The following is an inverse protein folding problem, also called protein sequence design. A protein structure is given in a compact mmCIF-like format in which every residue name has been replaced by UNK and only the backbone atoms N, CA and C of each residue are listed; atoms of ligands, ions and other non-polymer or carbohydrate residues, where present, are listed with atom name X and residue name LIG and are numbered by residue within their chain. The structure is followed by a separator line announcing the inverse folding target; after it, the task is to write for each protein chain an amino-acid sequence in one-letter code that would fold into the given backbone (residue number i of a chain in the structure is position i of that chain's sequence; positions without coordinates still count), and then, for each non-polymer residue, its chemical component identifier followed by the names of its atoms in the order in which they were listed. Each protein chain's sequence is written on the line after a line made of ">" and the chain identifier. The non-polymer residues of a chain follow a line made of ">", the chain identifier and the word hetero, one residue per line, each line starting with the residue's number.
data_IF_650647480090
#
_entry.id   IF_650647480090
#
_cell.length_a   1.000
_cell.length_b   1.000
_cell.length_c   1.000
_cell.angle_alpha   90.00
_cell.angle_beta   90.00
_cell.angle_gamma   90.00
#
_symmetry.space_group_name_H-M   'P 1'
#
loop_
_entity.id
_entity.type
_entity.pdbx_description
1 polymer ?
#
# COMPACT_ATOMS: atom_id res chain seq x y z
N UNK A 1 -8.37 -3.08 6.75
CA UNK A 1 -7.16 -1.79 6.91
C UNK A 1 -7.06 -2.08 7.85
N UNK A 2 -6.37 -1.78 8.53
CA UNK A 2 -4.96 -1.61 9.88
C UNK A 2 -5.89 -0.60 10.48
N UNK A 3 -5.84 0.88 9.82
CA UNK A 3 -6.90 1.78 10.28
C UNK A 3 -8.31 1.84 10.06
N UNK A 4 -9.10 2.08 11.07
CA UNK A 4 -10.74 1.89 11.25
C UNK A 4 -11.48 3.48 10.21
N UNK A 5 -12.45 3.42 9.69
CA UNK A 5 -13.15 3.90 8.87
C UNK A 5 -12.91 5.17 9.30
N UNK A 6 -12.84 5.79 10.44
CA UNK A 6 -13.13 7.10 11.27
C UNK A 6 -11.44 7.53 11.04
N UNK A 7 -10.47 6.90 11.39
CA UNK A 7 -8.71 7.11 10.94
C UNK A 7 -8.33 7.18 9.64
N UNK A 8 -9.42 6.50 8.99
CA UNK A 8 -8.93 6.85 7.38
C UNK A 8 -9.84 7.80 6.83
N UNK A 9 -10.73 8.44 7.43
CA UNK A 9 -11.54 9.83 7.14
C UNK A 9 -11.09 11.19 7.86
N UNK A 10 -9.80 10.70 8.87
CA UNK A 10 -10.04 11.65 9.57
C UNK A 10 -9.60 12.79 8.95
N UNK A 11 -8.79 13.35 7.63
CA UNK A 11 -7.94 14.29 6.74
C UNK A 11 -9.14 14.77 5.40
N UNK A 12 -10.26 13.58 5.70
CA UNK A 12 -10.78 14.18 4.31
C UNK A 12 -11.84 15.41 4.62
N UNK A 13 -12.12 15.98 4.16
CA UNK A 13 -12.97 17.47 3.62
C UNK A 13 -14.32 16.66 3.46
N UNK A 14 -15.48 16.93 3.97
CA UNK A 14 -17.09 16.11 3.95
C UNK A 14 -17.44 15.98 2.85
N UNK A 15 -17.14 17.52 2.14
CA UNK A 15 -17.67 17.37 0.69
C UNK A 15 -16.96 16.89 -0.30
N UNK A 16 -16.03 16.29 -0.22
CA UNK A 16 -15.38 15.47 -1.56
C UNK A 16 -15.09 13.90 -0.74
N UNK A 17 -15.72 13.75 0.02
CA UNK A 17 -15.33 12.10 0.62
C UNK A 17 -15.67 11.46 -0.51
N UNK A 18 -16.68 11.46 -1.28
CA UNK A 18 -17.07 10.46 -2.08
C UNK A 18 -16.48 9.86 -3.32
N UNK A 19 -14.92 10.76 -3.58
CA UNK A 19 -13.74 10.04 -4.44
C UNK A 19 -13.95 9.45 -4.27
N UNK A 20 -13.30 8.94 -2.70
CA UNK A 20 -12.29 7.72 -2.21
C UNK A 20 -13.53 7.04 -1.80
N UNK A 21 -14.40 6.99 -1.17
CA UNK A 21 -15.06 5.91 -0.30
C UNK A 21 -16.33 5.66 -0.44
N UNK A 22 -16.80 6.35 -1.98
CA UNK A 22 -18.12 5.41 -2.25
C UNK A 22 -17.85 4.36 -2.96
N UNK A 23 -18.82 3.19 -2.34
CA UNK A 23 -18.74 1.94 -2.82
C UNK A 23 -19.73 1.21 -3.11
N UNK A 24 -20.60 2.63 -4.07
CA UNK A 24 -21.56 2.60 -4.91
C UNK A 24 -21.02 1.83 -6.42
N UNK A 25 -21.41 0.53 -6.44
CA UNK A 25 -20.87 0.02 -7.81
C UNK A 25 -19.95 -1.24 -7.53
N UNK A 26 -19.50 -1.49 -6.29
CA UNK A 26 -18.64 -2.21 -5.84
C UNK A 26 -19.49 -3.69 -5.39
N UNK A 27 -19.02 -4.61 -5.48
CA UNK A 27 -19.52 -6.06 -4.97
C UNK A 27 -17.70 -6.96 -4.70
N UNK A 28 -17.83 -6.84 -3.42
CA UNK A 28 -16.84 -8.30 -3.55
C UNK A 28 -17.47 -9.71 -3.48
N UNK A 29 -17.68 -9.94 -4.52
CA UNK A 29 -18.25 -11.57 -5.10
C UNK A 29 -16.96 -12.17 -5.80
N UNK A 30 -17.15 -13.28 -5.67
CA UNK A 30 -16.56 -14.08 -6.77
C UNK A 30 -17.50 -15.29 -7.05
N UNK A 31 -17.31 -15.78 -8.14
CA UNK A 31 -17.94 -17.45 -8.88
C UNK A 31 -18.21 -18.51 -7.26
N UNK A 32 -18.99 -19.15 -7.37
CA UNK A 32 -19.01 -20.72 -6.14
C UNK A 32 -18.00 -21.27 -6.58
N UNK A 33 -17.46 -21.87 -7.92
CA UNK A 33 -16.32 -22.78 -8.43
C UNK A 33 -14.60 -22.36 -8.36
N UNK A 34 -14.75 -20.90 -8.43
CA UNK A 34 -13.59 -20.27 -7.60
C UNK A 34 -13.08 -20.24 -6.26
N UNK A 35 -14.45 -19.70 -5.17
CA UNK A 35 -14.76 -20.24 -3.48
C UNK A 35 -14.16 -21.68 -3.48
N UNK A 36 -14.56 -22.56 -3.94
CA UNK A 36 -14.76 -23.75 -3.73
C UNK A 36 -13.07 -24.33 -3.92
N UNK A 37 -12.43 -23.92 -5.71
CA UNK A 37 -11.25 -24.02 -5.46
C UNK A 37 -10.49 -23.18 -4.68
N UNK A 38 -10.61 -21.84 -4.11
CA UNK A 38 -9.60 -21.62 -3.20
C UNK A 38 -9.69 -22.45 -1.61
N UNK A 39 -11.20 -22.99 -0.91
CA UNK A 39 -11.50 -23.55 -0.35
C UNK A 39 -10.11 -24.82 -0.01
N UNK A 40 -10.61 -25.58 -1.09
CA UNK A 40 -9.35 -26.75 -1.32
C UNK A 40 -7.88 -26.43 -1.24
N UNK A 41 -7.41 -25.37 -1.95
CA UNK A 41 -5.77 -25.05 -1.74
C UNK A 41 -5.72 -24.20 0.12
N UNK A 42 -6.53 -23.97 0.64
CA UNK A 42 -6.83 -24.05 1.82
C UNK A 42 -6.44 -24.85 2.32
N UNK A 43 -6.94 -25.84 2.52
CA UNK A 43 -7.18 -27.10 3.31
C UNK A 43 -5.56 -27.69 2.87
N UNK A 44 -5.08 -27.93 1.49
CA UNK A 44 -3.81 -28.15 1.08
C UNK A 44 -2.74 -27.24 1.82
N UNK A 45 -2.90 -26.32 2.36
CA UNK A 45 -1.91 -25.71 2.81
C UNK A 45 -2.28 -25.98 4.30
N UNK A 46 -3.47 -25.90 5.16
CA UNK A 46 -3.61 -26.69 6.46
C UNK A 46 -3.06 -28.44 6.83
N UNK A 47 -2.81 -29.08 5.69
CA UNK A 47 -2.50 -30.00 5.56
C UNK A 47 -0.65 -30.23 5.92
N UNK A 48 -0.40 -29.37 5.11
CA UNK A 48 0.90 -28.94 4.78
C UNK A 48 1.68 -28.11 6.80
N UNK A 49 0.70 -27.74 7.51
CA UNK A 49 1.37 -26.94 8.55
C UNK A 49 0.93 -25.37 8.45
N UNK A 50 0.69 -24.95 7.38
CA UNK A 50 0.16 -23.65 6.61
C UNK A 50 -1.38 -22.78 7.09
N UNK A 51 -1.62 -22.19 7.74
CA UNK A 51 -3.43 -21.69 8.34
C UNK A 51 -2.92 -20.26 7.86
N UNK A 52 -4.07 -19.43 6.76
CA UNK A 52 -4.04 -17.81 6.81
C UNK A 52 -5.01 -17.71 8.21
N UNK A 53 -4.17 -17.26 8.82
CA UNK A 53 -4.89 -16.52 9.85
C UNK A 53 -5.48 -15.00 10.28
N UNK A 54 -4.74 -14.42 9.24
CA UNK A 54 -5.11 -12.63 9.16
C UNK A 54 -4.34 -12.40 7.71
N UNK A 55 -5.29 -11.42 7.13
CA UNK A 55 -5.04 -10.37 5.91
C UNK A 55 -4.57 -9.47 6.62
N UNK A 56 -4.37 -7.82 6.42
CA UNK A 56 -4.00 -6.86 6.85
C UNK A 56 -3.16 -5.76 5.66
N UNK A 57 -4.06 -4.67 5.44
CA UNK A 57 -3.68 -3.71 4.69
C UNK A 57 -3.34 -2.27 5.19
N UNK A 58 -2.21 -1.60 4.88
CA UNK A 58 -2.20 -0.36 5.27
C UNK A 58 -2.52 1.01 4.15
N UNK A 59 -3.30 2.19 4.20
CA UNK A 59 -3.78 2.46 3.19
C UNK A 59 -3.40 4.41 3.54
N UNK A 60 -2.60 4.48 2.49
CA UNK A 60 -1.48 6.30 2.67
C UNK A 60 -2.81 6.80 1.65
N UNK A 61 -3.59 7.90 1.85
CA UNK A 61 -4.56 8.41 0.97
C UNK A 61 -3.36 9.63 0.61
N UNK A 62 -3.72 10.22 -0.64
CA UNK A 62 -3.10 11.41 -1.56
C UNK A 62 -2.34 12.29 -0.34
N UNK A 63 -3.43 12.67 0.21
CA UNK A 63 -2.97 14.28 1.46
C UNK A 63 -2.60 13.41 2.56
N UNK A 64 -2.08 12.30 2.94
CA UNK A 64 -1.08 11.59 3.97
C UNK A 64 0.14 11.11 3.45
N UNK A 65 0.27 11.29 2.36
CA UNK A 65 1.22 11.50 1.20
C UNK A 65 2.07 12.82 1.26
N UNK A 66 1.54 13.54 1.19
CA UNK A 66 1.70 14.93 1.05
C UNK A 66 2.21 15.77 2.01
N UNK A 67 1.33 15.26 2.93
CA UNK A 67 1.65 15.63 4.34
C UNK A 67 3.21 14.81 4.87
N UNK A 68 3.40 13.84 4.16
CA UNK A 68 4.83 13.21 4.73
C UNK A 68 5.73 13.90 3.68
N UNK A 69 5.90 14.36 2.78
CA UNK A 69 6.58 15.23 1.90
C UNK A 69 7.15 16.21 2.42
N UNK A 70 6.12 17.63 3.08
CA UNK A 70 6.08 18.45 3.53
C UNK A 70 7.31 18.25 5.02
N UNK A 71 6.80 17.10 5.73
CA UNK A 71 7.73 16.68 6.73
C UNK A 71 9.02 16.16 6.22
N UNK A 72 9.64 16.41 5.14
CA UNK A 72 11.20 15.48 4.68
C UNK A 72 10.70 13.86 4.39
N UNK A 73 9.76 13.28 3.78
CA UNK A 73 9.61 12.11 3.86
C UNK A 73 9.59 11.87 2.10
N UNK A 74 10.28 11.39 1.43
CA UNK A 74 10.14 10.35 0.29
C UNK A 74 8.82 9.61 0.56
N UNK A 75 8.46 8.88 -1.02
CA UNK A 75 7.30 7.38 -1.02
C UNK A 75 7.95 6.56 -0.07
N UNK A 76 9.03 5.87 0.24
CA UNK A 76 9.72 4.46 0.22
C UNK A 76 9.56 4.73 1.83
N UNK A 77 9.93 5.83 2.42
CA UNK A 77 9.56 6.05 4.06
C UNK A 77 8.59 5.89 4.18
N UNK A 78 7.61 6.45 3.87
CA UNK A 78 5.89 6.11 4.21
C UNK A 78 5.92 4.79 3.79
N UNK A 79 6.16 4.01 2.86
CA UNK A 79 5.78 2.68 2.73
C UNK A 79 6.57 1.58 3.59
N UNK A 80 7.78 2.29 3.74
CA UNK A 80 8.07 1.61 5.10
C UNK A 80 7.47 1.38 6.34
N UNK A 81 7.03 2.39 6.77
CA UNK A 81 6.81 3.20 8.06
C UNK A 81 5.39 2.17 7.89
N UNK A 82 4.29 2.30 6.68
CA UNK A 82 3.51 1.23 6.70
C UNK A 82 3.49 0.12 6.95
N UNK A 83 4.70 -0.55 6.30
CA UNK A 83 4.72 -1.84 6.28
C UNK A 83 5.12 -2.18 7.86
N UNK A 84 5.96 -1.47 8.84
CA UNK A 84 6.40 -1.70 10.28
C UNK A 84 4.95 -1.84 11.06
N UNK A 85 3.96 -0.95 10.76
CA UNK A 85 3.24 -1.02 11.51
C UNK A 85 2.00 -2.47 11.52
N UNK A 86 2.16 -2.91 9.77
CA UNK A 86 2.06 -4.28 9.69
C UNK A 86 2.33 -5.21 10.04
N UNK A 87 3.89 -4.66 10.73
CA UNK A 87 4.67 -6.33 11.45
C UNK A 87 4.24 -6.11 12.61
N UNK A 88 3.94 -5.06 13.36
CA UNK A 88 4.10 -4.73 14.82
C UNK A 88 2.27 -5.14 15.23
N UNK A 89 1.70 -4.86 13.92
CA UNK A 89 -0.02 -5.33 14.46
C UNK A 89 0.40 -7.19 14.46
N UNK A 90 0.74 -7.68 13.50
CA UNK A 90 0.68 -8.95 12.92
C UNK A 90 1.41 -9.77 14.39
N UNK A 91 2.54 -9.06 14.32
CA UNK A 91 3.51 -9.79 16.13
C UNK A 91 2.37 -9.87 17.22
N UNK A 92 1.69 -8.50 17.59
CA UNK A 92 0.59 -8.55 18.28
C UNK A 92 -0.58 -10.03 18.27
N UNK A 93 -1.03 -9.90 17.33
CA UNK A 93 -1.77 -10.93 16.84
C UNK A 93 -1.56 -12.41 17.17
N UNK A 94 0.19 -12.79 16.50
CA UNK A 94 0.83 -14.13 16.70
C UNK A 94 0.93 -14.07 18.14
N UNK A 95 0.99 -13.20 18.91
CA UNK A 95 1.59 -13.64 20.58
C UNK A 95 2.91 -13.75 20.97
N UNK A 96 3.51 -13.68 20.07
CA UNK A 96 4.79 -14.91 19.65
C UNK A 96 5.80 -13.65 19.02
N UNK A 97 7.24 -14.20 18.79
CA UNK A 97 8.06 -13.53 18.40
C UNK A 97 7.85 -13.73 16.52
N UNK A 98 7.75 -13.40 15.49
CA UNK A 98 7.35 -13.43 13.95
C UNK A 98 8.82 -13.88 13.45
N UNK A 99 8.76 -14.16 12.34
CA UNK A 99 9.49 -14.38 11.01
C UNK A 99 8.73 -13.42 9.59
N UNK A 100 9.01 -12.18 9.91
CA UNK A 100 8.37 -10.93 8.87
C UNK A 100 9.49 -11.33 7.38
N UNK A 101 8.89 -11.65 6.17
CA UNK A 101 9.28 -11.19 4.96
C UNK A 101 8.73 -10.14 4.00
N UNK A 102 9.57 -9.48 3.95
CA UNK A 102 9.30 -8.22 3.32
C UNK A 102 9.31 -7.78 1.87
N UNK A 103 8.61 -7.64 0.93
CA UNK A 103 9.58 -6.97 -0.58
C UNK A 103 10.22 -5.41 0.16
N UNK A 104 11.48 -5.36 -0.66
CA UNK A 104 12.26 -4.24 -0.69
C UNK A 104 11.59 -3.27 -1.09
N UNK A 105 11.64 -2.15 -0.51
CA UNK A 105 10.64 -1.08 -0.90
C UNK A 105 12.10 -0.04 -1.34
N UNK A 106 11.59 0.35 -2.68
CA UNK A 106 13.12 1.47 -3.13
C UNK A 106 14.39 0.70 -3.37
N UNK A 107 15.23 1.62 -3.41
CA UNK A 107 16.82 1.20 -3.37
C UNK A 107 17.43 0.68 -2.36
N UNK A 108 16.49 1.04 -1.02
CA UNK A 108 16.97 0.91 0.08
C UNK A 108 18.23 -0.62 0.20
N UNK A 109 19.19 -0.37 0.73
CA UNK A 109 20.40 -1.64 1.40
C UNK A 109 19.95 -1.08 2.72
N UNK A 110 20.10 -0.41 3.46
CA UNK A 110 20.06 -0.25 4.85
C UNK A 110 18.47 0.38 5.23
N UNK A 111 18.05 0.08 6.37
CA UNK A 111 16.66 0.41 6.70
C UNK A 111 16.99 0.56 8.29
N UNK A 112 17.97 0.70 9.09
CA UNK A 112 17.94 0.93 10.62
C UNK A 112 17.80 2.99 10.33
N UNK A 113 18.37 3.19 9.83
CA UNK A 113 17.97 5.15 9.88
C UNK A 113 16.90 5.05 9.02
N UNK A 114 16.06 4.47 8.20
CA UNK A 114 14.88 4.81 8.01
C UNK A 114 13.32 3.99 8.99
N UNK A 115 13.83 3.25 10.02
CA UNK A 115 13.08 3.04 10.46
C UNK A 115 12.36 4.33 11.20
N UNK A 116 10.52 4.14 10.96
CA UNK A 116 9.87 5.08 11.63
C UNK A 116 9.26 4.47 13.46
N UNK A 117 8.14 3.56 12.76
CA UNK A 117 7.08 2.64 13.93
C UNK A 117 8.24 2.06 15.10
N UNK A 118 9.25 1.28 14.27
CA UNK A 118 10.51 0.71 15.00
C UNK A 118 11.78 1.53 15.39
N UNK A 119 11.86 2.86 14.91
CA UNK A 119 12.36 3.67 15.98
C UNK A 119 12.55 3.64 16.87
N UNK A 120 14.04 3.25 17.77
CA UNK A 120 14.23 3.30 19.00
C UNK A 120 14.00 2.02 19.54
N UNK A 121 13.51 1.07 18.51
CA UNK A 121 13.82 -0.14 19.39
C UNK A 121 14.84 -1.03 19.17
N UNK A 122 15.74 -1.88 19.71
CA UNK A 122 17.15 -2.58 20.26
C UNK A 122 16.64 -3.32 18.77
N UNK A 123 17.66 -3.71 17.93
CA UNK A 123 18.21 -4.60 17.06
C UNK A 123 19.74 -4.95 16.64
N UNK A 124 19.62 -5.95 16.77
CA UNK A 124 21.02 -6.26 16.05
C UNK A 124 20.51 -6.73 14.57
N UNK A 125 22.40 -6.36 13.25
CA UNK A 125 22.22 -5.91 12.01
C UNK A 125 22.60 -7.69 11.95
N UNK A 126 21.26 -8.63 10.98
CA UNK A 126 21.82 -9.68 10.23
C UNK A 126 22.67 -9.53 9.46
N UNK A 127 22.30 -9.07 8.50
CA UNK A 127 22.37 -9.04 7.15
C UNK A 127 22.15 -7.60 6.31
N UNK A 128 22.85 -7.00 5.76
CA UNK A 128 22.37 -5.63 4.64
C UNK A 128 22.99 -5.82 3.54
N UNK A 129 22.07 -5.74 2.48
CA UNK A 129 22.58 -5.53 0.67
C UNK A 129 21.72 -5.25 0.06
N UNK A 130 21.54 -5.35 -1.09
CA UNK A 130 21.03 -4.86 -2.25
C UNK A 130 19.55 -6.41 -2.59
N UNK A 131 19.98 -7.44 -2.73
CA UNK A 131 19.59 -8.47 -2.49
C UNK A 131 18.73 -8.70 -0.99
N UNK A 132 18.95 -8.83 -0.33
CA UNK A 132 18.71 -9.23 1.14
C UNK A 132 18.91 -8.02 2.40
N UNK A 133 18.28 -7.57 3.21
CA UNK A 133 18.26 -6.60 4.67
C UNK A 133 17.82 -7.30 5.38
N UNK A 134 18.52 -7.94 6.77
CA UNK A 134 17.73 -8.82 8.18
C UNK A 134 18.00 -7.85 9.11
N UNK A 135 17.23 -8.06 10.30
CA UNK A 135 17.30 -7.57 11.53
C UNK A 135 16.60 -8.56 12.24
N UNK A 136 17.21 -8.32 13.57
CA UNK A 136 16.58 -8.89 14.86
C UNK A 136 16.51 -8.03 15.68
N UNK A 137 14.80 -8.01 16.29
CA UNK A 137 14.35 -7.28 17.15
C UNK A 137 14.07 -8.16 18.20
N UNK A 138 14.52 -7.63 19.96
CA UNK A 138 14.20 -8.90 20.60
C UNK A 138 12.83 -8.47 21.41
N UNK A 139 12.00 -9.50 21.11
CA UNK A 139 10.62 -9.36 21.37
C UNK A 139 9.22 -9.49 20.30
N UNK A 140 10.13 -9.40 19.16
CA UNK A 140 9.21 -8.96 17.81
C UNK A 140 9.75 -10.02 16.89
N UNK A 141 10.94 -10.59 17.05
CA UNK A 141 11.01 -11.49 16.16
C UNK A 141 12.48 -11.15 14.92
N UNK A 142 12.38 -11.57 13.89
CA UNK A 142 13.15 -11.11 12.96
C UNK A 142 11.96 -10.51 11.76
N UNK A 143 12.72 -9.62 11.06
CA UNK A 143 12.24 -9.05 9.95
C UNK A 143 13.13 -8.83 8.71
N UNK A 144 13.25 -9.69 7.59
CA UNK A 144 14.20 -9.59 6.21
C UNK A 144 13.48 -8.62 5.05
N UNK A 145 13.63 -7.57 4.89
CA UNK A 145 13.74 -6.91 3.31
C UNK A 145 14.26 -7.45 2.18
N UNK A 146 13.45 -8.49 1.79
CA UNK A 146 13.90 -9.21 0.11
C UNK A 146 13.84 -8.78 -1.64
N UNK A 147 14.86 -8.60 -1.97
CA UNK A 147 14.28 -8.19 -3.60
C UNK A 147 13.87 -9.20 -4.19
N UNK A 148 12.67 -8.97 -4.81
CA UNK A 148 11.77 -9.67 -5.89
C UNK A 148 11.35 -11.03 -4.98
N UNK A 149 10.36 -10.90 -3.80
CA UNK A 149 10.80 -11.78 -2.91
C UNK A 149 8.84 -12.46 -3.29
N UNK A 150 8.35 -11.40 -4.19
CA UNK A 150 7.13 -12.01 -5.01
C UNK A 150 6.97 -13.72 -5.63
N UNK A 151 7.88 -13.61 -6.38
CA UNK A 151 8.62 -14.59 -7.00
C UNK A 151 8.72 -16.13 -6.46
N UNK A 152 9.43 -16.10 -5.16
CA UNK A 152 10.02 -16.76 -4.26
C UNK A 152 9.64 -17.08 -3.17
N UNK A 153 8.35 -15.80 -2.33
CA UNK A 153 7.84 -16.11 -1.41
C UNK A 153 6.52 -16.51 -1.04
N UNK A 154 5.61 -17.36 -1.00
CA UNK A 154 4.31 -17.54 -1.13
C UNK A 154 3.70 -16.40 -0.11
N UNK A 155 3.85 -16.11 1.24
CA UNK A 155 3.23 -15.22 2.03
C UNK A 155 3.44 -13.40 1.26
N UNK A 156 4.60 -13.88 0.54
CA UNK A 156 5.28 -12.08 0.03
C UNK A 156 3.95 -12.07 -1.39
N UNK A 157 4.10 -13.18 -1.95
CA UNK A 157 2.96 -13.22 -3.65
C UNK A 157 1.38 -13.03 -2.79
N UNK A 158 1.19 -13.38 -1.97
CA UNK A 158 -0.11 -13.01 -1.44
C UNK A 158 -0.53 -11.81 -1.08
N UNK A 159 0.34 -11.24 -0.36
CA UNK A 159 0.32 -9.69 0.27
C UNK A 159 0.74 -8.80 -0.94
N UNK A 160 1.29 -8.70 -1.99
CA UNK A 160 1.48 -8.74 -3.27
C UNK A 160 0.14 -8.07 -3.78
N UNK A 161 -0.43 -9.27 -3.66
CA UNK A 161 -1.50 -9.64 -4.68
C UNK A 161 -2.77 -9.02 -4.14
N UNK A 162 -3.01 -8.97 -2.97
CA UNK A 162 -3.87 -8.34 -1.79
C UNK A 162 -3.75 -6.57 -1.99
N UNK A 163 -2.43 -6.27 -2.04
CA UNK A 163 -1.89 -5.35 -1.99
C UNK A 163 -2.32 -4.58 -3.59
N UNK A 164 -2.34 -5.27 -4.36
CA UNK A 164 -2.53 -4.50 -6.22
C UNK A 164 -4.31 -4.63 -6.13
N UNK A 165 -4.90 -5.96 -5.04
CA UNK A 165 -6.10 -5.61 -5.67
C UNK A 165 -6.81 -4.23 -4.67
N UNK A 166 -6.49 -4.19 -3.32
CA UNK A 166 -7.19 -2.79 -2.96
C UNK A 166 -6.71 -1.32 -3.65
N UNK A 167 -5.51 -1.34 -4.06
CA UNK A 167 -5.52 -0.60 -5.11
C UNK A 167 -6.05 -0.12 -5.80
N UNK A 168 -6.19 -1.56 -7.07
CA UNK A 168 -7.20 -1.00 -8.12
C UNK A 168 -8.85 -0.84 -7.60
N UNK A 169 -9.62 -1.34 -6.68
CA UNK A 169 -10.30 -0.97 -6.23
C UNK A 169 -10.84 0.11 -5.54
N UNK A 170 -9.71 1.14 -5.13
CA UNK A 170 -9.16 2.15 -4.64
C UNK A 170 -9.53 2.96 -5.74
N UNK A 171 -8.95 2.93 -6.55
CA UNK A 171 -8.34 3.62 -7.64
C UNK A 171 -9.65 3.73 -8.69
N UNK A 172 -10.50 2.46 -8.70
CA UNK A 172 -11.96 2.30 -9.51
C UNK A 172 -12.74 3.58 -8.58
N UNK A 173 -12.85 3.76 -7.50
CA UNK A 173 -13.72 4.61 -6.97
C UNK A 173 -13.91 5.86 -7.36
N UNK A 174 -12.22 6.34 -7.43
CA UNK A 174 -11.63 7.54 -7.99
C UNK A 174 -12.54 7.54 -9.46
N UNK A 175 -11.95 6.67 -10.42
CA UNK A 175 -12.56 7.04 -11.80
C UNK A 175 -14.00 6.69 -11.78
N UNK A 176 -14.98 6.02 -11.32
CA UNK A 176 -15.94 6.22 -10.72
C UNK A 176 -17.01 7.14 -10.50
N UNK A 177 -16.19 8.29 -9.63
CA UNK A 177 -16.71 9.45 -8.93
C UNK A 177 -17.04 10.29 -10.34
N UNK A 178 -15.73 10.29 -11.01
CA UNK A 178 -15.53 11.44 -11.91
C UNK A 178 -16.22 11.34 -13.69
N UNK A 179 -16.22 9.60 -13.44
CA UNK A 179 -17.14 9.12 -14.94
C UNK A 179 -18.41 9.52 -14.66
N UNK A 180 -19.23 9.71 -13.93
CA UNK A 180 -20.68 10.01 -13.54
C UNK A 180 -20.84 11.65 -13.86
N UNK A 181 -19.62 12.37 -14.04
CA UNK A 181 -19.54 13.96 -14.24
C UNK A 181 -19.25 13.87 -15.42
N UNK A 182 -18.38 13.38 -16.09
CA UNK A 182 -17.86 13.39 -17.57
C UNK A 182 -17.81 12.27 -18.34
N UNK A 183 -19.14 12.36 -19.51
CA UNK A 183 -19.64 11.25 -19.94
C UNK A 183 -17.58 10.45 -20.80
N UNK A 184 -17.81 9.31 -20.90
CA UNK A 184 -16.88 8.53 -21.92
C UNK A 184 -15.31 8.55 -21.36
N UNK A 185 -15.34 9.20 -19.89
CA UNK A 185 -13.86 9.55 -19.13
C UNK A 185 -13.55 7.54 -18.71
N UNK A 186 -12.05 8.15 -19.55
CA UNK A 186 -11.29 6.47 -19.25
C UNK A 186 -10.71 6.98 -17.49
N UNK A 187 -10.60 5.59 -16.73
CA UNK A 187 -9.84 5.48 -15.60
C UNK A 187 -8.27 5.84 -15.54
N UNK A 188 -7.93 6.58 -14.87
CA UNK A 188 -6.23 7.04 -14.46
C UNK A 188 -5.72 5.76 -14.04
N UNK A 189 -4.54 4.93 -14.85
CA UNK A 189 -3.41 4.61 -13.90
C UNK A 189 -3.39 4.49 -13.01
N UNK A 190 -3.03 6.00 -12.71
CA UNK A 190 -2.22 5.82 -10.96
C UNK A 190 -0.72 6.14 -11.42
N UNK A 191 0.04 6.16 -12.50
CA UNK A 191 1.19 6.52 -12.99
C UNK A 191 1.66 7.86 -13.33
N UNK A 192 2.38 8.00 -13.18
CA UNK A 192 3.29 9.31 -14.66
C UNK A 192 3.14 9.03 -15.89
N UNK A 193 1.90 8.98 -16.35
CA UNK A 193 2.27 8.32 -17.62
C UNK A 193 0.74 9.05 -18.04
N UNK A 194 0.63 9.03 -19.60
CA UNK A 194 -0.45 9.85 -20.47
C UNK A 194 -1.64 9.82 -20.12
N UNK A 195 -2.16 8.37 -19.97
CA UNK A 195 -3.50 7.96 -19.52
C UNK A 195 -3.75 9.19 -18.22
N UNK A 196 -2.90 9.07 -17.26
CA UNK A 196 -3.41 9.78 -16.02
C UNK A 196 -3.75 11.24 -16.02
N UNK A 197 -2.50 11.56 -17.52
CA UNK A 197 -2.26 13.35 -17.70
C UNK A 197 -3.71 13.64 -18.37
N UNK A 198 -3.99 12.86 -19.04
CA UNK A 198 -5.32 13.45 -19.76
C UNK A 198 -6.49 12.60 -18.62
N UNK A 199 -6.71 12.14 -17.92
CA UNK A 199 -7.52 11.89 -16.85
C UNK A 199 -7.64 13.20 -16.03
N UNK A 200 -6.38 13.77 -15.59
CA UNK A 200 -6.17 14.79 -14.75
C UNK A 200 -6.77 16.16 -15.28
N UNK A 201 -6.36 16.43 -17.09
CA UNK A 201 -6.55 17.43 -17.54
C UNK A 201 -8.61 17.01 -17.90
N UNK A 202 -8.99 15.90 -17.97
CA UNK A 202 -10.27 16.21 -18.91
C UNK A 202 -11.54 16.37 -16.82
N UNK A 203 -10.62 15.87 -15.74
CA UNK A 203 -11.40 16.09 -14.72
C UNK A 203 -11.51 17.58 -14.49
N UNK A 204 -10.71 18.62 -14.76
CA UNK A 204 -9.87 19.84 -14.30
C UNK A 204 -11.56 20.88 -13.93
N UNK A 205 -12.38 20.62 -15.03
CA UNK A 205 -13.20 21.45 -14.30
C UNK A 205 -14.73 20.69 -13.22
N UNK A 206 -14.37 19.43 -13.29
CA UNK A 206 -15.48 18.74 -12.44
C UNK A 206 -14.84 19.12 -11.18
N UNK A 207 -13.37 18.81 -10.56
CA UNK A 207 -12.81 19.26 -9.01
C UNK A 207 -12.67 20.90 -9.49
N UNK A 208 -12.69 21.48 -10.05
CA UNK A 208 -13.10 22.96 -9.53
C UNK A 208 -14.43 23.49 -9.23
N UNK A 209 -15.44 22.59 -9.68
CA UNK A 209 -16.37 23.14 -9.39
C UNK A 209 -16.82 22.84 -8.37
N UNK A 210 -16.22 21.24 -7.67
CA UNK A 210 -16.51 20.74 -6.51
C UNK A 210 -15.83 20.94 -5.21
N UNK A 211 -14.80 22.13 -5.51
CA UNK A 211 -13.69 22.26 -4.86
C UNK A 211 -12.75 21.45 -4.31
N UNK A 212 -12.00 20.24 -4.96
CA UNK A 212 -11.65 19.39 -4.81
C UNK A 212 -10.41 19.69 -4.43
N UNK A 213 -9.70 19.83 -3.14
CA UNK A 213 -8.24 20.18 -3.01
C UNK A 213 -7.24 19.40 -3.85
N UNK A 214 -6.00 20.36 -4.07
CA UNK A 214 -5.12 19.95 -4.71
C UNK A 214 -4.45 18.53 -3.94
N UNK A 215 -4.37 18.86 -3.08
CA UNK A 215 -3.75 17.83 -2.21
C UNK A 215 -4.62 16.76 -1.99
N UNK A 216 -5.31 16.77 -2.20
CA UNK A 216 -6.39 14.97 -1.73
C UNK A 216 -6.25 14.29 -3.43
N UNK A 217 -5.91 14.98 -4.52
CA UNK A 217 -6.02 14.21 -5.45
C UNK A 217 -4.61 13.81 -6.29
N UNK A 218 -4.10 14.91 -6.84
CA UNK A 218 -2.47 14.56 -7.13
C UNK A 218 -1.23 14.80 -6.05
N UNK A 219 -0.43 13.57 -6.33
CA UNK A 219 0.92 13.31 -5.12
C UNK A 219 1.55 14.06 -5.63
N UNK A 220 2.71 14.90 -4.40
CA UNK A 220 3.52 15.55 -4.90
C UNK A 220 4.64 14.86 -4.89
N UNK A 221 5.39 15.50 -5.62
CA UNK A 221 7.14 14.90 -6.02
C UNK A 221 7.78 14.96 -4.59
N UNK A 222 8.32 14.82 -3.62
CA UNK A 222 9.38 14.92 -3.23
C UNK A 222 10.53 15.67 -3.94
N UNK A 223 11.42 16.48 -3.47
CA UNK A 223 12.94 16.97 -3.88
C UNK A 223 13.57 15.63 -4.01
N UNK A 224 14.07 15.43 -4.83
CA UNK A 224 15.10 13.91 -5.32
C UNK A 224 14.26 12.46 -6.00
N UNK A 225 13.14 12.68 -5.75
CA UNK A 225 12.08 11.87 -6.66
C UNK A 225 12.28 11.46 -7.97
N UNK A 226 12.57 12.74 -8.66
CA UNK A 226 12.82 13.03 -9.81
C UNK A 226 13.94 12.46 -10.56
N UNK A 227 14.97 12.29 -9.77
CA UNK A 227 16.07 11.77 -9.90
C UNK A 227 16.35 10.22 -9.79
N UNK A 228 15.68 9.22 -9.96
CA UNK A 228 15.89 7.84 -9.39
C UNK A 228 14.71 7.17 -10.43
N UNK A 229 13.81 8.26 -11.14
CA UNK A 229 12.97 7.14 -12.34
C UNK A 229 13.33 7.95 -13.76
N UNK A 230 14.37 8.16 -14.30
CA UNK A 230 15.24 8.80 -14.85
C UNK A 230 16.50 7.41 -14.77
N UNK A 231 16.33 6.25 -14.25
CA UNK A 231 17.29 5.43 -14.21
C UNK A 231 17.23 4.49 -15.28
N UNK A 232 16.22 4.13 -15.97
CA UNK A 232 16.08 2.70 -16.40
C UNK A 232 15.85 3.04 -18.01
N UNK A 233 17.39 2.92 -18.55
CA UNK A 233 17.04 2.28 -19.92
C UNK A 233 18.60 1.41 -19.81
#
# INVERSE_FOLDING_TARGET
>A
SLDDRAALRALCPGHVEEQCWSTEGEAFTAPDKLLRAIGRDLDKLAEKGVEIVAVRSMLLCVKRMNDGVRAGKNRFVLDLHAMERLILELGGLAGAEVFAVCGKVGGFGKYGSAFGPLAGRLHAVLEEGRARSAYRFPGLGEIAFVRDSDASDLCVAMASMVGKYVREALMERVARHYQRAVPGLHGASGYHDPVTSAFIGATRLVRRAREIPGDCFERRAAEGDAALEDGSL
#
